data_IF_027834309281
#
_entry.id   IF_027834309281
#
_cell.length_a   1.000
_cell.length_b   1.000
_cell.length_c   1.000
_cell.angle_alpha   90.00
_cell.angle_beta   90.00
_cell.angle_gamma   90.00
#
_symmetry.space_group_name_H-M   'P 1'
#
loop_
_entity.id
_entity.type
_entity.pdbx_description
1 polymer ?
#
# COMPACT_ATOMS: atom_id res chain seq x y z
N UNK A 1 44.55 -30.88 3.34
CA UNK A 1 44.42 -29.52 2.46
C UNK A 1 42.91 -29.68 1.99
N UNK A 2 41.98 -28.59 2.87
CA UNK A 2 41.00 -28.95 2.26
C UNK A 2 40.29 -27.62 1.08
N UNK A 3 39.85 -28.32 -0.12
CA UNK A 3 39.17 -27.41 -1.00
C UNK A 3 37.59 -26.68 -0.69
N UNK A 4 38.07 -25.20 -1.23
CA UNK A 4 37.39 -24.32 -0.71
C UNK A 4 36.11 -24.70 -2.03
N UNK A 5 34.58 -25.16 -1.02
CA UNK A 5 33.63 -25.23 -2.45
C UNK A 5 33.15 -24.15 -3.05
N UNK A 6 33.28 -23.22 -4.04
CA UNK A 6 33.24 -22.26 -4.69
C UNK A 6 31.02 -22.35 -4.62
N UNK A 7 30.86 -21.59 -3.74
CA UNK A 7 29.14 -21.72 -3.73
C UNK A 7 28.80 -20.80 -4.99
N UNK A 8 28.48 -21.15 -6.06
CA UNK A 8 27.96 -20.59 -7.12
C UNK A 8 26.31 -20.36 -7.14
N UNK A 9 26.02 -19.19 -6.41
CA UNK A 9 24.86 -18.25 -6.45
C UNK A 9 24.37 -19.02 -7.82
N UNK A 10 23.71 -19.64 -8.57
CA UNK A 10 22.95 -19.21 -9.94
C UNK A 10 21.67 -18.68 -9.91
N UNK A 11 22.03 -17.20 -9.79
CA UNK A 11 21.39 -16.58 -10.16
C UNK A 11 20.03 -17.15 -11.10
N UNK A 12 18.79 -17.54 -10.71
CA UNK A 12 17.69 -18.54 -11.21
C UNK A 12 17.35 -17.47 -12.71
N UNK A 13 17.60 -17.95 -14.06
CA UNK A 13 17.07 -17.53 -15.43
C UNK A 13 15.82 -16.41 -14.79
N UNK A 14 16.15 -14.86 -15.52
CA UNK A 14 14.84 -14.59 -15.66
C UNK A 14 13.27 -14.88 -15.57
N UNK A 15 12.26 -15.39 -14.53
CA UNK A 15 11.00 -15.79 -15.19
C UNK A 15 10.42 -13.95 -15.08
N UNK A 16 9.19 -14.43 -15.65
CA UNK A 16 8.62 -13.09 -15.65
C UNK A 16 6.99 -13.10 -15.05
N UNK A 17 7.88 -12.68 -13.36
CA UNK A 17 6.86 -12.25 -12.36
C UNK A 17 5.85 -10.82 -12.97
N UNK A 18 4.90 -11.32 -12.84
CA UNK A 18 3.49 -10.27 -12.25
C UNK A 18 3.20 -9.50 -11.06
N UNK A 19 3.16 -8.47 -11.36
CA UNK A 19 2.59 -7.78 -10.26
C UNK A 19 1.48 -8.33 -9.74
N UNK A 20 1.16 -8.65 -8.45
CA UNK A 20 -0.41 -8.75 -7.75
C UNK A 20 -0.99 -7.67 -6.45
N UNK A 21 -1.97 -7.79 -6.52
CA UNK A 21 -2.50 -7.67 -5.28
C UNK A 21 -3.30 -8.77 -4.70
N UNK A 22 -2.54 -9.02 -3.32
CA UNK A 22 -3.01 -10.55 -2.71
C UNK A 22 -3.91 -10.47 -1.36
N UNK A 23 -5.24 -10.52 -1.49
CA UNK A 23 -5.94 -10.42 -0.29
C UNK A 23 -5.12 -10.77 0.56
N UNK A 24 -4.91 -10.22 2.04
CA UNK A 24 -4.98 -10.21 3.28
C UNK A 24 -5.82 -11.13 3.75
N UNK A 25 -5.54 -12.50 4.32
CA UNK A 25 -6.47 -13.27 5.11
C UNK A 25 -7.36 -13.67 4.06
N UNK A 26 -7.37 -13.76 2.84
CA UNK A 26 -8.33 -14.30 1.97
C UNK A 26 -9.69 -13.04 2.05
N UNK A 27 -9.73 -11.81 2.06
CA UNK A 27 -10.71 -11.05 2.90
C UNK A 27 -11.61 -10.91 1.18
N UNK A 28 -10.68 -11.33 0.24
CA UNK A 28 -11.41 -10.68 -0.97
C UNK A 28 -10.62 -11.81 -2.19
N UNK A 29 -11.12 -11.72 -3.20
CA UNK A 29 -9.92 -12.01 -4.57
C UNK A 29 -9.15 -11.39 -4.55
N UNK A 30 -7.73 -12.33 -5.07
CA UNK A 30 -6.23 -11.83 -5.33
C UNK A 30 -6.56 -11.10 -7.06
N UNK A 31 -5.82 -9.83 -7.38
CA UNK A 31 -6.04 -8.91 -8.26
C UNK A 31 -4.52 -9.31 -8.86
N UNK A 32 -4.78 -10.11 -10.33
CA UNK A 32 -3.33 -10.23 -10.82
C UNK A 32 -3.52 -9.09 -11.77
N UNK A 33 -2.51 -8.50 -12.23
CA UNK A 33 -2.19 -7.46 -13.33
C UNK A 33 -1.73 -8.11 -14.30
N UNK A 34 -2.88 -7.76 -15.25
CA UNK A 34 -2.61 -8.74 -17.14
C UNK A 34 -1.23 -8.22 -17.73
N UNK A 35 -0.63 -6.70 -17.40
CA UNK A 35 0.38 -6.64 -18.26
C UNK A 35 1.28 -6.15 -16.44
N UNK A 36 2.05 -5.82 -16.57
CA UNK A 36 3.06 -5.06 -15.27
C UNK A 36 2.90 -3.56 -15.77
N UNK A 37 3.13 -3.02 -14.58
CA UNK A 37 2.89 -1.36 -14.73
C UNK A 37 4.74 -0.73 -14.98
N UNK A 38 4.49 0.20 -16.26
CA UNK A 38 6.21 0.87 -16.55
C UNK A 38 6.95 1.65 -15.73
N UNK A 39 5.85 1.47 -14.69
CA UNK A 39 6.63 2.64 -13.59
C UNK A 39 5.63 2.22 -12.16
N UNK A 40 6.05 2.89 -10.56
CA UNK A 40 5.23 2.71 -9.74
C UNK A 40 6.05 3.76 -8.41
N UNK A 41 5.49 5.12 -8.68
CA UNK A 41 5.58 5.71 -7.69
C UNK A 41 5.14 5.96 -6.03
N UNK A 42 6.30 5.70 -5.44
CA UNK A 42 5.66 5.92 -3.87
C UNK A 42 6.11 7.21 -3.08
N UNK A 43 4.96 7.79 -2.49
CA UNK A 43 4.87 9.64 -1.82
C UNK A 43 4.35 8.84 -0.52
N UNK A 44 5.49 9.37 0.85
CA UNK A 44 5.19 10.05 2.06
C UNK A 44 5.62 11.36 2.51
N UNK A 45 4.51 11.94 3.19
CA UNK A 45 4.93 13.07 3.73
C UNK A 45 4.81 13.13 5.22
N UNK A 46 6.32 13.62 5.74
CA UNK A 46 6.32 13.63 7.39
C UNK A 46 5.93 14.99 7.96
N UNK A 47 5.06 14.81 9.01
CA UNK A 47 4.38 16.53 10.01
C UNK A 47 5.43 16.98 10.55
N UNK A 48 5.76 18.05 10.55
CA UNK A 48 6.54 18.91 11.65
C UNK A 48 5.25 19.79 11.63
N UNK A 49 5.42 20.35 12.89
CA UNK A 49 4.40 21.48 13.26
C UNK A 49 5.65 22.20 14.14
N UNK A 50 5.66 24.04 14.28
CA UNK A 50 6.22 24.98 14.55
C UNK A 50 4.96 25.36 15.25
N UNK A 51 5.23 26.14 15.92
CA UNK A 51 4.44 27.23 17.05
C UNK A 51 5.34 28.62 17.21
N UNK A 52 4.21 29.68 16.66
CA UNK A 52 4.76 30.59 16.76
C UNK A 52 5.11 31.44 17.98
N UNK A 53 6.19 32.05 18.35
CA UNK A 53 6.40 32.29 19.91
C UNK A 53 8.01 31.51 20.08
N UNK A 54 7.37 30.13 19.77
CA UNK A 54 8.90 29.21 20.49
C UNK A 54 10.08 29.29 19.47
N UNK A 55 10.78 30.26 19.99
CA UNK A 55 11.81 30.59 19.07
C UNK A 55 13.67 29.87 19.75
N UNK A 56 14.24 29.18 18.93
CA UNK A 56 15.51 28.31 19.39
C UNK A 56 16.38 30.06 19.68
N UNK A 57 17.57 29.08 20.18
CA UNK A 57 18.87 30.10 19.85
C UNK A 57 19.00 31.30 18.93
N UNK A 58 18.59 30.84 17.83
CA UNK A 58 19.19 31.41 16.57
C UNK A 58 17.79 31.79 16.35
N UNK A 59 16.59 32.34 16.98
CA UNK A 59 15.65 33.02 16.61
C UNK A 59 14.61 32.33 15.28
N UNK A 60 15.10 31.02 14.92
CA UNK A 60 14.17 29.90 14.20
C UNK A 60 13.11 29.43 15.48
N UNK A 61 11.88 29.58 14.95
CA UNK A 61 10.86 28.72 15.27
C UNK A 61 11.27 27.38 15.16
N UNK A 62 10.72 26.54 16.75
CA UNK A 62 11.14 25.45 17.31
C UNK A 62 10.30 24.66 16.67
N UNK A 63 10.69 23.85 16.14
CA UNK A 63 9.76 22.21 15.00
C UNK A 63 9.60 21.40 15.98
N UNK A 64 8.50 20.62 15.57
CA UNK A 64 8.05 19.18 16.64
C UNK A 64 7.57 18.44 15.61
N UNK A 65 7.79 17.05 15.55
CA UNK A 65 7.49 15.99 14.80
C UNK A 65 6.04 15.95 15.11
N UNK A 66 5.04 15.75 14.40
CA UNK A 66 3.56 15.59 14.65
C UNK A 66 3.07 14.09 14.56
N UNK A 67 3.92 13.42 13.18
CA UNK A 67 3.79 12.32 12.96
C UNK A 67 4.09 11.55 11.42
N UNK A 68 3.87 10.65 11.29
CA UNK A 68 3.99 10.23 9.59
C UNK A 68 2.77 9.73 8.51
N UNK A 69 3.03 10.46 8.07
CA UNK A 69 1.69 9.74 6.58
C UNK A 69 1.97 8.46 5.92
N UNK A 70 0.76 7.37 5.60
CA UNK A 70 0.92 6.51 4.93
C UNK A 70 1.81 6.99 3.76
N UNK A 71 2.46 6.14 3.28
CA UNK A 71 2.83 5.86 1.81
C UNK A 71 1.44 6.01 0.90
N UNK A 72 1.32 6.65 -0.04
CA UNK A 72 0.85 6.60 -1.47
C UNK A 72 1.26 6.32 -2.50
N UNK A 73 0.64 5.45 -3.38
CA UNK A 73 1.08 5.38 -4.78
C UNK A 73 -0.06 4.88 -5.74
N UNK A 74 0.17 4.88 -6.95
CA UNK A 74 -0.85 4.82 -7.50
C UNK A 74 -0.55 4.01 -8.94
N UNK A 75 -0.96 2.99 -9.59
CA UNK A 75 -0.71 2.25 -10.45
C UNK A 75 -1.59 2.91 -11.55
N UNK A 76 -0.65 3.06 -12.53
CA UNK A 76 -1.75 3.83 -13.73
C UNK A 76 -1.54 3.33 -14.90
N UNK A 77 -2.59 3.16 -15.43
CA UNK A 77 -2.40 3.11 -17.01
C UNK A 77 -2.50 1.14 -17.00
N UNK A 78 -2.99 0.84 -16.27
CA UNK A 78 -3.18 -0.76 -16.43
C UNK A 78 -4.17 -1.19 -17.53
N UNK A 79 -3.49 -1.86 -18.10
CA UNK A 79 -4.28 -2.52 -19.44
C UNK A 79 -4.59 -4.15 -19.16
N UNK A 80 -6.16 -3.78 -19.19
CA UNK A 80 -7.08 -5.11 -19.55
C UNK A 80 -7.27 -5.22 -20.82
N UNK A 81 -6.48 -6.39 -21.43
CA UNK A 81 -7.30 -6.86 -22.84
C UNK A 81 -8.24 -8.32 -22.56
N UNK A 82 -9.24 -8.49 -23.34
CA UNK A 82 -9.53 -9.79 -23.62
C UNK A 82 -10.18 -9.75 -24.88
N UNK A 83 -9.93 -9.11 -26.35
CA UNK A 83 -10.09 -9.05 -27.70
C UNK A 83 -9.84 -10.34 -28.22
N UNK A 84 -8.73 -10.88 -27.94
CA UNK A 84 -8.37 -12.12 -28.63
C UNK A 84 -9.56 -13.30 -28.51
N UNK A 85 -10.08 -13.13 -26.66
CA UNK A 85 -10.83 -14.17 -26.35
C UNK A 85 -12.15 -14.26 -26.49
N UNK A 86 -12.62 -12.45 -27.04
CA UNK A 86 -13.62 -12.58 -27.39
C UNK A 86 -14.81 -12.44 -26.30
N UNK A 87 -14.36 -12.19 -24.96
CA UNK A 87 -14.94 -11.99 -23.51
C UNK A 87 -15.15 -10.73 -22.83
N UNK A 88 -15.97 -10.85 -22.19
CA UNK A 88 -15.70 -9.55 -21.09
C UNK A 88 -15.02 -8.79 -20.53
N UNK A 89 -14.17 -7.90 -20.73
CA UNK A 89 -13.36 -7.36 -19.50
C UNK A 89 -13.93 -7.20 -18.53
N UNK A 90 -14.54 -6.51 -18.37
CA UNK A 90 -15.44 -6.53 -17.00
C UNK A 90 -15.83 -7.38 -15.98
N UNK A 91 -16.46 -8.71 -16.67
CA UNK A 91 -16.88 -9.83 -15.97
C UNK A 91 -15.27 -10.35 -15.67
N UNK A 92 -14.37 -10.43 -16.72
CA UNK A 92 -12.77 -11.46 -16.19
C UNK A 92 -12.13 -10.53 -15.49
N UNK A 93 -12.08 -9.19 -15.29
CA UNK A 93 -11.27 -8.42 -14.73
C UNK A 93 -11.48 -7.28 -13.71
N UNK A 94 -12.63 -6.83 -14.02
CA UNK A 94 -12.92 -5.39 -13.55
C UNK A 94 -14.15 -5.50 -12.23
N UNK A 95 -15.04 -6.31 -12.31
CA UNK A 95 -15.65 -6.46 -11.27
C UNK A 95 -14.81 -7.28 -10.04
N UNK A 96 -13.76 -7.90 -10.23
CA UNK A 96 -13.30 -8.55 -9.56
C UNK A 96 -12.24 -7.45 -8.85
N UNK A 97 -11.90 -6.22 -9.29
CA UNK A 97 -10.82 -5.16 -8.82
C UNK A 97 -12.13 -4.65 -8.82
N UNK A 98 -13.36 -4.09 -8.93
CA UNK A 98 -13.97 -3.40 -7.90
C UNK A 98 -14.55 -4.05 -6.48
N UNK A 99 -14.67 -5.40 -6.07
CA UNK A 99 -14.85 -6.08 -5.11
C UNK A 99 -13.64 -5.48 -4.19
N UNK A 100 -12.31 -5.43 -4.41
CA UNK A 100 -11.35 -4.66 -3.63
C UNK A 100 -11.43 -3.29 -3.04
N UNK A 101 -12.54 -2.46 -3.68
CA UNK A 101 -12.54 -1.20 -3.09
C UNK A 101 -14.05 -1.09 -2.59
N UNK A 102 -15.40 -1.88 -2.31
CA UNK A 102 -15.98 -2.61 -1.50
C UNK A 102 -16.04 -3.15 -0.34
N UNK A 103 -16.82 -3.21 0.12
CA UNK A 103 -17.25 -3.14 2.05
C UNK A 103 -17.05 -4.83 2.10
N UNK A 104 -16.46 -5.28 3.00
CA UNK A 104 -16.32 -7.08 3.31
C UNK A 104 -17.93 -6.91 3.96
N UNK A 105 -18.73 -7.88 3.48
CA UNK A 105 -20.07 -8.18 4.18
C UNK A 105 -20.13 -9.13 5.21
N UNK A 106 -18.97 -9.90 5.13
CA UNK A 106 -18.42 -10.99 6.37
C UNK A 106 -18.03 -10.38 7.39
N UNK A 107 -17.40 -9.17 7.09
CA UNK A 107 -16.77 -8.55 8.35
C UNK A 107 -17.12 -7.48 9.37
N UNK A 108 -17.00 -8.19 10.97
CA UNK A 108 -17.53 -7.05 12.05
C UNK A 108 -17.35 -6.02 11.78
N UNK A 109 -16.87 -5.27 11.21
CA UNK A 109 -16.49 -3.78 10.69
C UNK A 109 -16.26 -4.00 9.14
N UNK A 110 -17.17 -3.09 8.64
CA UNK A 110 -17.56 -2.76 7.06
C UNK A 110 -16.67 -2.19 6.64
N UNK A 111 -15.28 -2.49 6.02
CA UNK A 111 -13.98 -1.58 5.25
C UNK A 111 -14.00 -2.45 4.34
N UNK A 112 -13.12 -1.71 3.60
CA UNK A 112 -12.63 -2.44 2.55
C UNK A 112 -11.44 -3.43 2.34
N UNK A 113 -11.07 -4.43 2.10
CA UNK A 113 -10.37 -5.70 2.22
C UNK A 113 -8.53 -4.76 2.49
N UNK A 114 -8.09 -5.55 2.59
CA UNK A 114 -6.71 -5.28 2.70
C UNK A 114 -6.01 -6.09 2.13
N UNK A 115 -5.47 -5.27 1.15
CA UNK A 115 -3.92 -6.36 -0.07
C UNK A 115 -2.48 -5.92 0.42
N UNK A 116 -2.00 -7.55 -0.02
CA UNK A 116 -0.40 -7.12 -0.25
C UNK A 116 0.17 -6.84 -1.57
N UNK A 117 0.67 -5.78 -1.51
CA UNK A 117 0.74 -5.45 -3.33
C UNK A 117 2.41 -6.54 -3.01
N UNK A 118 2.49 -7.14 -4.36
CA UNK A 118 3.73 -8.05 -5.11
C UNK A 118 4.07 -8.09 -6.02
N UNK A 119 5.47 -8.31 -6.72
CA UNK A 119 6.00 -8.09 -7.63
C UNK A 119 7.38 -8.44 -7.04
N UNK A 120 7.43 -9.82 -7.04
CA UNK A 120 8.72 -10.94 -7.04
C UNK A 120 8.88 -10.94 -5.45
N UNK A 121 9.11 -9.45 -5.09
CA UNK A 121 8.73 -9.46 -3.09
C UNK A 121 7.34 -8.83 -2.99
N UNK A 122 7.36 -9.28 -1.74
CA UNK A 122 6.39 -8.30 -0.73
C UNK A 122 7.01 -6.85 -0.89
N UNK A 123 6.08 -5.79 -1.14
CA UNK A 123 6.24 -4.62 -1.16
C UNK A 123 5.45 -3.92 0.62
N UNK A 124 3.80 -3.46 -0.21
CA UNK A 124 3.01 -3.19 1.18
C UNK A 124 2.14 -3.46 1.56
N UNK A 125 1.71 -3.97 2.54
CA UNK A 125 0.46 -3.64 3.24
C UNK A 125 -0.63 -2.40 2.51
N UNK A 126 -1.62 -2.73 2.20
CA UNK A 126 -2.38 -1.61 1.74
C UNK A 126 -3.57 -1.40 1.39
N UNK A 127 -4.26 -0.70 1.05
CA UNK A 127 -5.62 -0.64 0.98
C UNK A 127 -6.03 0.10 -0.65
N UNK A 128 -6.87 -0.58 -1.23
CA UNK A 128 -7.41 0.44 -2.33
C UNK A 128 -8.21 1.80 -1.87
N UNK A 129 -8.18 3.07 -2.03
CA UNK A 129 -8.52 4.67 -2.00
C UNK A 129 -9.44 4.49 -3.21
N UNK A 130 -8.94 4.70 -4.05
CA UNK A 130 -9.60 5.14 -5.85
C UNK A 130 -9.34 4.16 -6.87
N UNK A 131 -10.49 3.75 -7.65
CA UNK A 131 -10.99 2.80 -8.43
C UNK A 131 -10.74 3.72 -9.71
N UNK A 132 -10.54 3.90 -10.77
CA UNK A 132 -11.21 4.95 -12.34
C UNK A 132 -10.43 3.36 -13.17
N UNK A 133 -11.39 3.75 -13.84
CA UNK A 133 -11.53 2.84 -15.20
C UNK A 133 -12.18 2.83 -16.65
N UNK A 134 -11.80 3.09 -17.94
CA UNK A 134 -12.20 3.60 -19.14
C UNK A 134 -12.24 2.29 -19.98
N UNK A 135 -13.60 2.13 -20.43
CA UNK A 135 -13.57 1.11 -21.58
C UNK A 135 -13.19 1.75 -22.80
N UNK A 136 -12.59 1.40 -23.46
CA UNK A 136 -11.75 1.86 -24.70
C UNK A 136 -12.05 1.04 -26.21
N UNK A 137 -12.43 -0.20 -25.71
CA UNK A 137 -12.80 -1.40 -26.71
C UNK A 137 -13.75 -1.99 -26.77
N UNK A 138 -14.88 -2.12 -28.01
CA UNK A 138 -16.31 -2.96 -27.76
C UNK A 138 -16.01 -3.89 -29.07
N UNK A 139 -16.87 -4.82 -28.75
CA UNK A 139 -17.24 -5.77 -29.99
C UNK A 139 -18.58 -5.57 -30.33
N UNK A 140 -18.48 -5.63 -31.60
CA UNK A 140 -19.87 -5.16 -32.74
C UNK A 140 -21.22 -5.56 -31.80
N UNK A 141 -21.38 -6.23 -30.68
CA UNK A 141 -22.51 -6.13 -30.08
C UNK A 141 -22.23 -5.17 -28.66
N UNK A 142 -21.58 -4.19 -28.63
CA UNK A 142 -21.51 -3.60 -27.77
C UNK A 142 -21.01 -4.03 -26.14
N UNK A 143 -20.16 -5.27 -26.43
CA UNK A 143 -19.43 -6.30 -25.14
C UNK A 143 -17.94 -5.11 -24.98
N UNK A 144 -17.53 -4.71 -24.00
CA UNK A 144 -16.53 -4.34 -23.64
C UNK A 144 -15.62 -5.16 -23.83
N UNK A 145 -14.16 -5.37 -23.96
CA UNK A 145 -13.10 -6.03 -24.18
C UNK A 145 -11.52 -5.87 -24.07
N UNK A 146 -11.68 -4.13 -23.31
CA UNK A 146 -10.36 -3.15 -23.37
C UNK A 146 -10.95 -2.19 -22.19
N UNK A 147 -9.93 -2.08 -21.25
CA UNK A 147 -9.80 -1.43 -19.88
C UNK A 147 -8.53 -0.63 -19.72
N UNK A 148 -8.37 0.56 -19.91
CA UNK A 148 -7.50 1.33 -18.81
C UNK A 148 -8.04 1.31 -17.41
N UNK A 149 -6.75 0.78 -16.10
CA UNK A 149 -7.57 0.74 -15.27
C UNK A 149 -6.49 1.72 -14.23
N UNK A 150 -7.23 2.74 -13.27
CA UNK A 150 -6.19 3.53 -12.62
C UNK A 150 -6.68 2.67 -11.04
N UNK A 151 -5.38 2.38 -10.23
CA UNK A 151 -5.85 2.25 -8.96
C UNK A 151 -4.73 2.81 -7.67
N UNK A 152 -5.16 3.77 -7.01
CA UNK A 152 -4.60 4.76 -6.12
C UNK A 152 -4.60 3.56 -4.74
N UNK A 153 -3.40 3.44 -3.79
CA UNK A 153 -3.06 2.49 -2.89
C UNK A 153 -2.99 3.42 -1.46
N UNK A 154 -2.94 3.24 -0.78
CA UNK A 154 -2.80 3.70 0.81
C UNK A 154 -2.25 2.49 1.69
N UNK A 155 -1.03 2.94 2.17
CA UNK A 155 -0.28 1.94 2.73
C UNK A 155 -0.92 1.85 3.96
N UNK A 156 -0.99 0.42 4.95
CA UNK A 156 -1.91 0.04 6.01
C UNK A 156 -0.13 -0.55 7.14
N UNK A 157 -0.75 -0.25 8.21
CA UNK A 157 0.53 -0.60 9.42
C UNK A 157 0.06 -2.26 9.05
N UNK A 158 1.26 -3.37 8.75
CA UNK A 158 0.98 -4.22 8.89
C UNK A 158 1.14 -4.90 10.35
N UNK A 159 1.22 -4.05 11.30
CA UNK A 159 1.44 -4.50 12.98
C UNK A 159 0.18 -4.33 13.38
N UNK A 160 -0.78 -2.94 12.86
CA UNK A 160 -2.29 -2.50 13.42
C UNK A 160 -3.05 -2.35 12.05
N UNK A 161 -3.66 -3.53 11.59
CA UNK A 161 -4.35 -4.04 10.50
C UNK A 161 -5.89 -2.88 10.84
N UNK A 162 -6.56 -2.35 9.91
CA UNK A 162 -7.95 -2.23 10.32
C UNK A 162 -8.65 -3.26 10.28
N UNK A 163 -9.54 -2.74 11.78
CA UNK A 163 -10.54 -3.71 11.63
C UNK A 163 -10.07 -5.05 13.19
N UNK A 164 -8.71 -4.80 13.17
CA UNK A 164 -8.24 -5.05 14.98
C UNK A 164 -8.47 -5.05 15.89
N UNK A 165 -8.32 -5.05 17.20
CA UNK A 165 -9.07 -4.94 18.39
C UNK A 165 -7.60 -3.65 18.91
N UNK A 166 -8.35 -2.45 19.01
CA UNK A 166 -7.67 -1.26 19.44
C UNK A 166 -5.99 -1.38 19.28
N UNK A 167 -5.63 0.16 18.97
CA UNK A 167 -4.20 0.16 18.83
C UNK A 167 -3.29 0.11 20.51
N UNK A 168 -2.22 -0.86 20.72
CA UNK A 168 -1.97 -0.86 21.78
C UNK A 168 -1.17 0.00 22.67
N UNK A 169 -1.40 1.26 22.21
CA UNK A 169 -1.04 2.72 22.64
C UNK A 169 -1.42 2.79 24.00
N UNK A 170 -1.05 2.21 24.91
CA UNK A 170 -1.43 2.60 26.40
C UNK A 170 -0.43 3.68 26.52
N UNK A 171 -1.34 5.50 27.02
CA UNK A 171 -0.20 6.19 26.51
C UNK A 171 0.82 6.33 28.17
N UNK A 172 1.46 5.08 28.30
CA UNK A 172 2.86 5.25 29.47
C UNK A 172 4.13 4.29 28.97
N UNK A 173 4.24 4.22 28.09
CA UNK A 173 5.20 3.42 27.31
C UNK A 173 6.17 4.76 27.03
N UNK A 174 5.97 5.87 27.51
CA UNK A 174 7.19 7.23 27.32
C UNK A 174 7.85 6.99 28.80
N UNK A 175 8.95 6.91 28.87
CA UNK A 175 9.83 6.36 30.00
C UNK A 175 10.87 8.29 29.42
N UNK A 176 10.35 8.57 30.64
CA UNK A 176 11.01 10.01 30.92
C UNK A 176 12.31 9.95 31.45
N UNK A 177 13.33 10.02 30.35
CA UNK A 177 14.69 10.29 30.36
C UNK A 177 14.73 10.80 31.87
N UNK A 178 15.12 10.13 32.67
CA UNK A 178 15.18 10.70 34.13
C UNK A 178 16.75 11.78 34.81
N UNK A 179 17.09 12.65 33.46
CA UNK A 179 18.05 13.47 33.48
C UNK A 179 17.55 14.75 33.49
N UNK A 180 15.89 15.18 33.19
CA UNK A 180 15.74 15.94 33.56
C UNK A 180 15.11 16.64 34.63
N UNK A 181 14.87 15.74 35.54
CA UNK A 181 14.29 16.07 37.30
C UNK A 181 14.98 16.60 37.96
N UNK A 182 16.53 16.52 38.12
CA UNK A 182 17.26 17.21 38.79
C UNK A 182 17.21 18.90 38.83
N UNK A 183 16.71 19.87 38.45
CA UNK A 183 16.96 21.24 37.97
C UNK A 183 15.82 22.00 38.75
N UNK A 184 14.73 21.10 39.29
CA UNK A 184 13.87 21.39 39.89
C UNK A 184 13.69 21.68 42.07
N UNK A 185 14.72 21.42 42.39
CA UNK A 185 14.64 21.80 43.86
C UNK A 185 15.92 22.24 44.35
N UNK A 186 15.76 23.61 43.91
CA UNK A 186 16.56 24.49 45.22
C UNK A 186 15.92 26.10 45.00
N UNK A 187 15.11 26.01 46.08
CA UNK A 187 15.09 27.00 46.71
C UNK A 187 14.24 26.89 47.74
#
# INVERSE_FOLDING_TARGET
MASPAIIVIQKRQPQLEKAKLVAYNGEAPDIELMFNPTDISFARTVKWESKDGNRGTNLLPKVNFSGVEPYKFTLKQLLYDTYETKESVMKKYIDTIKLGVETISKATDKRPPVYIFTWGNEYFYCVITSLTYTLNMFLSDGTPVRALVDIALQEVDKNNLPGGRKSASTGNARQTDQKGQKLSKTK
#
